data_IF_846330626895
#
_entry.id   IF_846330626895
#
_cell.length_a   1.000
_cell.length_b   1.000
_cell.length_c   1.000
_cell.angle_alpha   90.00
_cell.angle_beta   90.00
_cell.angle_gamma   90.00
#
_symmetry.space_group_name_H-M   'P 1'
#
loop_
_entity.id
_entity.type
_entity.pdbx_description
1 polymer ?
#
# COMPACT_ATOMS: atom_id res chain seq x y z
N UNK A 1 -14.67 1.92 -22.91
CA UNK A 1 -13.09 1.47 -21.95
C UNK A 1 -13.12 1.91 -21.02
N UNK A 2 -12.59 1.35 -19.87
CA UNK A 2 -12.71 1.86 -18.25
C UNK A 2 -11.03 2.67 -18.47
N UNK A 3 -11.18 3.47 -17.72
CA UNK A 3 -9.75 4.38 -18.08
C UNK A 3 -8.82 3.68 -17.23
N UNK A 4 -7.72 3.55 -17.16
CA UNK A 4 -6.35 2.93 -17.07
C UNK A 4 -6.15 3.25 -15.04
N UNK A 5 -6.52 4.52 -15.11
CA UNK A 5 -7.10 4.87 -13.20
C UNK A 5 -7.61 3.97 -12.34
N UNK A 6 -9.33 3.33 -13.24
CA UNK A 6 -9.84 2.52 -12.46
C UNK A 6 -9.72 0.98 -12.25
N UNK A 7 -8.95 0.89 -13.31
CA UNK A 7 -8.04 -0.62 -13.23
C UNK A 7 -6.76 -0.55 -11.93
N UNK A 8 -6.15 0.43 -12.34
CA UNK A 8 -4.88 0.87 -11.56
C UNK A 8 -4.66 1.86 -10.38
N UNK A 9 -5.70 1.67 -9.31
CA UNK A 9 -6.08 2.96 -8.82
C UNK A 9 -4.51 3.21 -7.92
N UNK A 10 -4.48 4.36 -7.25
CA UNK A 10 -3.49 4.69 -6.61
C UNK A 10 -4.03 4.55 -5.15
N UNK A 11 -3.25 3.30 -4.14
CA UNK A 11 -3.23 2.89 -3.00
C UNK A 11 -2.46 3.86 -2.04
N UNK A 12 -2.49 3.67 -0.58
CA UNK A 12 -2.02 4.21 0.39
C UNK A 12 -1.61 2.76 1.48
N UNK A 13 -0.27 2.83 1.53
CA UNK A 13 0.04 1.48 2.44
C UNK A 13 0.55 2.08 3.91
N UNK A 14 -0.06 1.65 4.84
CA UNK A 14 0.70 2.42 6.44
C UNK A 14 1.07 1.26 7.15
N UNK A 15 2.20 1.79 7.43
CA UNK A 15 3.03 1.37 8.62
C UNK A 15 2.15 0.13 9.57
N UNK A 16 2.65 -1.00 9.83
CA UNK A 16 1.45 -1.56 10.95
C UNK A 16 2.02 -1.12 12.43
N UNK A 17 3.52 -0.73 12.27
CA UNK A 17 4.21 -0.23 13.23
C UNK A 17 3.49 0.72 14.30
N UNK A 18 2.84 1.69 13.91
CA UNK A 18 2.39 2.80 14.65
C UNK A 18 2.55 4.22 13.80
N UNK A 19 3.78 4.19 13.33
CA UNK A 19 4.38 5.26 13.05
C UNK A 19 3.93 6.01 12.33
N UNK A 20 2.81 5.77 11.27
CA UNK A 20 2.08 6.93 10.37
C UNK A 20 2.89 7.16 9.15
N UNK A 21 3.89 6.74 8.99
CA UNK A 21 4.53 6.42 7.66
C UNK A 21 3.87 5.52 6.96
N UNK A 22 3.66 6.22 5.32
CA UNK A 22 2.64 5.85 4.55
C UNK A 22 3.47 5.97 2.94
N UNK A 23 3.40 4.90 2.37
CA UNK A 23 4.21 4.52 0.67
C UNK A 23 2.97 4.81 -0.13
N UNK A 24 3.12 5.73 -0.62
CA UNK A 24 1.76 6.08 -2.15
C UNK A 24 2.49 4.82 -3.53
N UNK A 25 1.31 4.22 -3.86
CA UNK A 25 2.13 2.93 -5.15
C UNK A 25 0.24 2.82 -5.66
N UNK A 26 0.50 2.15 -7.46
CA UNK A 26 -0.78 1.81 -7.50
C UNK A 26 -0.88 0.19 -7.77
N UNK A 27 -1.94 -0.50 -7.58
CA UNK A 27 -1.70 -1.76 -7.51
C UNK A 27 -3.09 -1.95 -8.52
N UNK A 28 -3.15 -3.02 -9.29
CA UNK A 28 -4.19 -3.72 -10.32
C UNK A 28 -5.32 -4.15 -9.46
N UNK A 29 -7.01 -3.38 -9.27
CA UNK A 29 -7.58 -4.49 -8.28
C UNK A 29 -7.57 -5.49 -9.27
N UNK A 30 -7.92 -5.87 -10.27
CA UNK A 30 -8.53 -7.26 -10.58
C UNK A 30 -7.48 -8.10 -10.88
N UNK A 31 -6.18 -8.03 -10.36
CA UNK A 31 -5.04 -9.27 -9.77
C UNK A 31 -5.45 -9.44 -8.43
N UNK A 32 -5.21 -8.52 -7.66
CA UNK A 32 -5.20 -7.96 -6.09
C UNK A 32 -6.62 -7.66 -5.19
N UNK A 33 -7.27 -7.86 -5.43
CA UNK A 33 -8.91 -7.83 -5.63
C UNK A 33 -8.66 -7.38 -3.55
N UNK A 34 -7.94 -7.89 -2.64
CA UNK A 34 -7.81 -7.97 -1.17
C UNK A 34 -7.21 -6.85 -0.97
N UNK A 35 -6.85 -6.51 -0.05
CA UNK A 35 -5.96 -5.33 0.90
C UNK A 35 -4.09 -6.18 0.62
N UNK A 36 -3.78 -5.29 0.33
CA UNK A 36 -2.35 -5.43 0.26
C UNK A 36 -1.79 -5.65 1.54
N UNK A 37 -0.77 -6.14 1.32
CA UNK A 37 0.23 -6.69 2.69
C UNK A 37 1.53 -6.37 2.08
N UNK A 38 2.65 -5.50 2.27
CA UNK A 38 4.07 -5.43 2.13
C UNK A 38 4.62 -5.40 2.93
N UNK A 39 6.16 -5.89 2.89
CA UNK A 39 7.07 -6.05 4.05
C UNK A 39 8.06 -4.85 3.33
N UNK A 40 7.90 -3.72 4.12
CA UNK A 40 9.15 -2.44 3.70
C UNK A 40 9.41 -1.71 4.91
N UNK A 41 10.51 -0.77 4.22
CA UNK A 41 11.33 -0.56 5.87
C UNK A 41 10.50 1.09 6.03
N UNK A 42 11.17 1.03 7.50
CA UNK A 42 9.80 2.05 8.31
C UNK A 42 11.34 2.76 8.45
N UNK A 43 10.84 4.02 8.13
CA UNK A 43 12.47 4.99 8.04
C UNK A 43 12.49 5.86 9.62
N UNK A 44 11.25 5.88 10.29
CA UNK A 44 10.53 5.88 11.65
C UNK A 44 11.50 4.77 12.53
N UNK A 45 11.28 3.82 12.42
CA UNK A 45 11.68 2.67 13.13
C UNK A 45 12.93 2.08 12.95
N UNK A 46 13.55 2.27 11.70
CA UNK A 46 14.85 1.81 10.95
C UNK A 46 14.52 0.46 11.08
N UNK A 47 13.91 0.00 10.76
CA UNK A 47 13.94 -1.67 10.19
C UNK A 47 11.89 -1.42 9.33
N UNK A 48 12.53 -2.79 8.70
CA UNK A 48 11.55 -3.65 7.95
C UNK A 48 10.50 -4.25 8.65
N UNK A 49 9.20 -3.63 8.54
CA UNK A 49 7.87 -3.50 9.36
C UNK A 49 6.72 -4.00 7.81
N UNK A 50 5.43 -4.78 8.46
CA UNK A 50 4.33 -4.87 7.53
C UNK A 50 3.66 -3.66 7.40
N UNK A 51 3.45 -3.16 6.43
CA UNK A 51 3.02 -1.77 5.91
C UNK A 51 1.24 -2.65 5.21
N UNK A 52 0.46 -2.05 5.67
CA UNK A 52 -1.12 -2.36 5.14
C UNK A 52 -2.28 -1.44 4.27
N UNK A 53 -2.58 -1.75 3.36
CA UNK A 53 -2.90 -0.70 2.29
C UNK A 53 -4.32 0.00 3.67
N UNK A 54 -4.12 1.25 3.50
CA UNK A 54 -5.29 1.99 4.04
C UNK A 54 -5.87 3.01 2.35
N UNK A 55 -7.73 2.32 2.83
CA UNK A 55 -8.50 2.40 2.14
C UNK A 55 -8.81 4.32 2.27
#
# INVERSE_FOLDING_TARGET
>A
MAARSEIRPVVKLRSTAGTGYTYVTRKNRRNDPDRLVLRKYDPVLRRHVDFREEK
#
